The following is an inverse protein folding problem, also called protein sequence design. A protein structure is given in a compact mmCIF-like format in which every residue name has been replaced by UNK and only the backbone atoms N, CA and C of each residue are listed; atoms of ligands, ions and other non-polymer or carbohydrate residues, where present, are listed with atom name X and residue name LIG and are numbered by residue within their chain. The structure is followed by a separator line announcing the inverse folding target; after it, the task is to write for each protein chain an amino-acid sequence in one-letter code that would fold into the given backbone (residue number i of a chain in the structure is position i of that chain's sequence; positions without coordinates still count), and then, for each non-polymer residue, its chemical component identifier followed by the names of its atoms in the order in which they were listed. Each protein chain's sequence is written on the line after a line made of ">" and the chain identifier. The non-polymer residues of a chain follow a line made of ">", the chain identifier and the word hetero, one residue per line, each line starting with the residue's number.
data_IF_456449753143
#
_entry.id   IF_456449753143
#
_cell.length_a   1.000
_cell.length_b   1.000
_cell.length_c   1.000
_cell.angle_alpha   90.00
_cell.angle_beta   90.00
_cell.angle_gamma   90.00
#
_symmetry.space_group_name_H-M   'P 1'
#
loop_
_entity.id
_entity.type
_entity.pdbx_description
1 polymer ?
#
# COMPACT_ATOMS: atom_id res chain seq x y z
N UNK A 1 -42.12 26.48 1.94
CA UNK A 1 -41.20 26.62 2.77
C UNK A 1 -40.15 25.48 2.68
N UNK A 2 -40.88 24.02 2.73
CA UNK A 2 -40.36 23.00 3.34
C UNK A 2 -38.96 22.50 2.20
N UNK A 3 -39.31 22.96 0.73
CA UNK A 3 -38.79 22.18 -0.44
C UNK A 3 -37.39 22.80 -0.81
N UNK A 4 -37.24 24.27 -0.42
CA UNK A 4 -35.96 24.56 -0.35
C UNK A 4 -34.85 24.54 0.53
N UNK A 5 -35.38 23.88 2.17
CA UNK A 5 -34.65 23.48 3.28
C UNK A 5 -33.84 22.02 2.33
N UNK A 6 -34.85 21.21 2.13
CA UNK A 6 -34.15 19.75 1.38
C UNK A 6 -33.53 19.82 0.26
N UNK A 7 -33.15 20.77 -0.32
CA UNK A 7 -32.63 20.80 -1.69
C UNK A 7 -31.49 21.46 -1.07
N UNK A 8 -31.07 21.77 -0.22
CA UNK A 8 -30.09 22.45 0.58
C UNK A 8 -29.33 21.26 1.31
N UNK A 9 -30.08 20.61 2.24
CA UNK A 9 -29.37 19.01 2.93
C UNK A 9 -28.73 18.32 1.90
N UNK A 10 -29.49 17.91 0.25
CA UNK A 10 -28.65 17.56 -0.07
C UNK A 10 -27.77 17.91 -1.01
N UNK A 11 -27.49 19.14 -1.25
CA UNK A 11 -26.67 19.58 -1.96
C UNK A 11 -25.28 19.74 -0.52
N UNK A 12 -25.47 20.12 0.60
CA UNK A 12 -24.83 20.06 1.94
C UNK A 12 -24.23 18.13 1.70
N UNK A 13 -24.70 17.48 1.55
CA UNK A 13 -24.85 15.57 1.69
C UNK A 13 -23.85 15.39 0.77
N UNK A 14 -23.99 15.69 0.03
CA UNK A 14 -23.24 15.38 -1.09
C UNK A 14 -21.95 16.19 -1.54
N UNK A 15 -21.51 17.12 -0.99
CA UNK A 15 -20.03 18.27 -0.98
C UNK A 15 -19.55 17.11 0.42
N UNK A 16 -20.15 17.11 1.36
CA UNK A 16 -19.48 16.14 2.30
C UNK A 16 -19.13 14.44 1.76
N UNK A 17 -19.99 14.40 1.38
CA UNK A 17 -19.62 12.63 0.75
C UNK A 17 -18.24 12.91 -0.76
N UNK A 18 -18.20 14.14 -1.21
CA UNK A 18 -16.58 14.39 -2.32
C UNK A 18 -15.84 14.53 -1.44
N UNK A 19 -16.06 15.29 -0.30
CA UNK A 19 -14.32 15.55 0.53
C UNK A 19 -14.00 14.26 1.18
N UNK A 20 -14.90 13.17 1.50
CA UNK A 20 -14.18 12.39 1.95
C UNK A 20 -13.76 11.10 1.72
N UNK A 21 -13.44 11.10 0.09
CA UNK A 21 -13.25 10.54 -0.89
C UNK A 21 -11.66 10.26 -1.30
N UNK A 22 -10.88 11.09 -0.75
CA UNK A 22 -9.24 11.13 -0.99
C UNK A 22 -8.82 9.91 -0.81
N UNK A 23 -9.04 9.33 -0.77
CA UNK A 23 -7.87 7.79 -0.53
C UNK A 23 -6.57 8.25 -0.86
N UNK A 24 -5.80 8.41 0.53
CA UNK A 24 -4.30 9.11 0.98
C UNK A 24 -3.38 7.87 0.12
N UNK A 25 -2.85 7.74 -1.02
CA UNK A 25 -1.79 6.62 -1.47
C UNK A 25 -0.31 7.44 -1.36
N UNK A 26 0.04 6.48 -0.47
CA UNK A 26 1.41 6.61 -0.41
C UNK A 26 2.44 5.71 -1.70
N UNK A 27 3.22 6.45 -2.03
CA UNK A 27 4.24 5.09 -2.73
C UNK A 27 5.50 4.84 -2.07
N UNK A 28 6.44 3.53 -1.85
CA UNK A 28 7.72 3.27 -1.30
C UNK A 28 8.13 2.99 -3.12
N UNK A 29 8.98 3.41 -3.51
CA UNK A 29 9.77 2.67 -4.55
C UNK A 29 11.04 2.14 -3.83
N UNK A 30 11.43 0.99 -3.88
CA UNK A 30 12.38 0.17 -3.52
C UNK A 30 13.54 0.07 -4.50
N UNK A 31 13.08 0.58 -5.62
CA UNK A 31 14.09 0.75 -6.38
C UNK A 31 14.46 -1.21 -7.47
N UNK A 32 15.43 -1.12 -7.84
CA UNK A 32 15.88 -2.30 -8.76
C UNK A 32 16.70 -3.53 -7.72
N UNK A 33 16.32 -4.52 -7.79
CA UNK A 33 16.81 -5.89 -7.41
C UNK A 33 17.58 -6.79 -8.71
N UNK A 34 18.67 -7.32 -8.41
CA UNK A 34 19.42 -8.26 -9.17
C UNK A 34 18.68 -9.61 -8.63
N UNK A 35 18.68 -10.54 -10.20
CA UNK A 35 18.70 -11.87 -9.82
C UNK A 35 19.57 -12.45 -8.86
N UNK A 36 18.91 -13.48 -8.49
CA UNK A 36 18.98 -14.33 -6.90
C UNK A 36 19.45 -13.25 -5.86
N UNK A 37 19.26 -11.72 -5.38
CA UNK A 37 19.18 -10.79 -4.34
C UNK A 37 18.11 -11.20 -3.40
N UNK A 38 18.47 -11.27 -2.53
CA UNK A 38 17.93 -11.04 -1.13
C UNK A 38 17.67 -9.43 -0.08
N UNK A 39 16.50 -9.34 -0.78
CA UNK A 39 16.31 -8.01 -0.25
C UNK A 39 15.57 -7.84 1.24
N UNK A 40 16.12 -6.86 2.29
CA UNK A 40 15.59 -7.37 3.49
C UNK A 40 15.35 -5.68 4.16
N UNK A 41 13.89 -5.10 3.90
CA UNK A 41 13.83 -3.68 4.34
C UNK A 41 13.11 -3.62 5.48
N UNK A 42 13.61 -2.75 6.06
CA UNK A 42 12.85 -2.30 7.43
C UNK A 42 11.83 -0.89 7.14
N UNK A 43 10.50 -0.96 6.78
CA UNK A 43 9.82 -0.22 6.78
C UNK A 43 8.79 0.69 8.43
N UNK A 44 9.64 1.65 8.90
CA UNK A 44 8.85 1.88 9.88
C UNK A 44 7.54 2.35 9.48
N UNK A 45 6.27 2.32 10.34
CA UNK A 45 5.26 2.39 10.41
C UNK A 45 4.44 3.33 11.30
N UNK A 46 3.74 4.32 10.99
CA UNK A 46 3.31 5.23 12.01
C UNK A 46 2.45 4.22 12.77
N UNK A 47 1.26 3.22 12.17
CA UNK A 47 0.31 2.83 12.32
C UNK A 47 0.24 1.17 12.33
N UNK A 48 -0.25 0.06 12.35
CA UNK A 48 -0.63 -1.50 12.18
C UNK A 48 -1.40 -1.23 10.72
N UNK A 49 -1.40 -2.08 9.59
CA UNK A 49 -2.40 -2.19 8.80
C UNK A 49 -3.09 -2.84 8.83
N UNK A 50 -4.86 -2.73 8.45
CA UNK A 50 -5.73 -4.19 8.49
C UNK A 50 -5.94 -4.97 7.41
N UNK A 51 -4.85 -4.70 6.25
CA UNK A 51 -4.66 -5.56 5.49
C UNK A 51 -3.44 -5.67 4.40
N UNK A 52 -2.89 -6.18 4.09
CA UNK A 52 -1.61 -7.03 3.32
C UNK A 52 -1.69 -7.46 2.18
N UNK A 53 -2.18 -7.39 1.11
CA UNK A 53 -2.07 -7.82 -0.30
C UNK A 53 -0.33 -7.97 -0.89
N UNK A 54 0.23 -8.80 -0.73
CA UNK A 54 1.13 -9.29 -2.09
C UNK A 54 1.02 -9.54 -3.46
N UNK A 55 1.76 -9.36 -4.06
CA UNK A 55 1.14 -9.21 -5.70
C UNK A 55 2.30 -10.93 -6.13
N UNK A 56 3.03 -11.33 -4.94
CA UNK A 56 3.84 -12.25 -5.68
C UNK A 56 4.34 -13.28 -4.09
N UNK A 57 4.55 -14.81 -4.73
CA UNK A 57 4.78 -15.74 -3.66
C UNK A 57 6.87 -15.13 -2.95
N UNK A 58 7.01 -14.42 -4.05
CA UNK A 58 9.00 -14.11 -3.78
C UNK A 58 9.01 -13.25 -2.84
N UNK A 59 7.81 -12.28 -2.00
CA UNK A 59 7.62 -11.56 -1.48
C UNK A 59 7.00 -11.69 -0.05
N UNK A 60 7.73 -11.64 0.97
CA UNK A 60 7.90 -12.15 2.30
C UNK A 60 7.40 -11.14 3.42
N UNK A 61 6.23 -10.81 4.04
CA UNK A 61 6.27 -9.98 4.93
C UNK A 61 5.99 -10.38 6.25
N UNK A 62 6.56 -9.57 7.16
CA UNK A 62 6.54 -9.74 8.67
C UNK A 62 6.71 -8.69 9.71
N UNK A 63 5.92 -8.54 10.78
CA UNK A 63 6.31 -7.34 11.45
C UNK A 63 6.90 -7.96 12.99
N UNK A 64 8.13 -7.08 12.93
CA UNK A 64 8.82 -7.22 14.03
C UNK A 64 7.78 -6.78 15.56
N UNK A 65 8.04 -7.77 16.41
CA UNK A 65 7.69 -7.86 17.76
C UNK A 65 7.57 -6.67 18.49
N UNK A 66 6.46 -6.35 18.91
CA UNK A 66 6.11 -4.70 19.96
C UNK A 66 6.54 -3.67 19.37
N UNK A 67 6.77 -3.43 17.61
CA UNK A 67 7.29 -2.47 16.83
C UNK A 67 6.14 -2.12 15.96
N UNK A 68 5.63 -0.99 15.40
CA UNK A 68 5.01 -0.91 13.78
C UNK A 68 6.26 -0.74 12.63
N UNK A 69 7.19 -2.16 13.17
CA UNK A 69 8.36 -1.94 11.57
C UNK A 69 7.54 -2.51 11.10
N UNK A 70 7.40 -2.90 9.74
CA UNK A 70 7.36 -3.95 8.54
C UNK A 70 8.62 -4.35 8.32
N UNK A 71 8.91 -5.72 8.11
CA UNK A 71 9.93 -6.76 7.53
C UNK A 71 9.11 -7.21 6.00
N UNK A 72 10.09 -6.36 4.71
CA UNK A 72 10.23 -7.22 3.35
C UNK A 72 10.88 -7.84 3.16
N UNK A 73 10.67 -9.14 2.73
CA UNK A 73 11.95 -9.86 2.40
C UNK A 73 11.69 -10.36 1.31
N UNK A 74 12.12 -9.70 0.34
CA UNK A 74 11.95 -10.36 -1.49
C UNK A 74 13.22 -11.15 -1.86
N UNK A 75 12.35 -12.23 -2.31
CA UNK A 75 13.47 -13.98 -2.83
C UNK A 75 13.77 -13.73 -4.63
N UNK A 76 14.26 -13.10 -5.21
CA UNK A 76 14.02 -13.20 -6.67
C UNK A 76 14.62 -14.85 -6.75
N UNK A 77 15.19 -15.17 -6.14
CA UNK A 77 15.88 -16.91 -6.99
C UNK A 77 14.60 -17.35 -7.80
N UNK A 78 14.85 -17.86 -9.02
CA UNK A 78 13.91 -18.76 -9.85
C UNK A 78 13.20 -17.61 -10.50
N UNK A 79 13.00 -16.36 -10.23
CA UNK A 79 12.21 -15.26 -11.30
C UNK A 79 13.33 -14.93 -12.40
N UNK A 80 12.85 -15.20 -13.83
CA UNK A 80 13.38 -14.24 -14.99
C UNK A 80 12.58 -13.11 -15.32
N UNK A 81 13.10 -12.76 -16.71
CA UNK A 81 12.63 -11.41 -17.11
C UNK A 81 12.73 -9.99 -16.61
N UNK A 82 12.19 -9.09 -16.80
CA UNK A 82 11.72 -8.01 -16.04
C UNK A 82 10.33 -7.99 -15.08
N UNK A 83 10.12 -7.49 -13.99
CA UNK A 83 8.82 -7.33 -13.46
C UNK A 83 8.99 -6.77 -12.17
N UNK A 84 7.66 -6.09 -11.85
CA UNK A 84 7.19 -5.30 -11.16
C UNK A 84 6.54 -5.96 -9.89
N UNK A 85 7.01 -6.23 -8.70
CA UNK A 85 6.37 -6.94 -7.47
C UNK A 85 5.98 -5.91 -7.08
N UNK A 86 4.64 -5.70 -6.14
CA UNK A 86 3.81 -4.77 -5.07
C UNK A 86 3.48 -5.05 -4.16
N UNK A 87 3.24 -5.00 -2.91
CA UNK A 87 3.01 -4.82 -1.83
C UNK A 87 1.64 -3.75 -1.16
N UNK A 88 0.39 -3.77 -0.89
CA UNK A 88 -0.50 -3.04 -0.32
C UNK A 88 -1.06 -3.04 0.75
N UNK A 89 -0.78 -2.26 1.76
CA UNK A 89 -0.98 -2.08 2.70
C UNK A 89 -1.96 -1.44 3.10
N UNK A 90 -3.60 -1.39 3.56
CA UNK A 90 -4.16 -1.02 3.87
C UNK A 90 -4.65 -0.34 5.19
N UNK A 91 -5.08 0.55 5.19
CA UNK A 91 -5.20 0.99 6.67
C UNK A 91 -7.34 1.08 6.69
N UNK A 92 -7.64 1.26 8.26
CA UNK A 92 -9.23 1.64 8.70
C UNK A 92 -9.34 2.87 8.38
N UNK A 93 -8.93 3.96 7.99
CA UNK A 93 -8.88 5.22 6.75
C UNK A 93 -9.07 5.50 5.59
N UNK A 94 -9.10 3.75 5.04
CA UNK A 94 -8.58 3.85 3.23
C UNK A 94 -7.61 4.29 3.32
N UNK A 95 -6.67 4.89 3.62
CA UNK A 95 -5.10 4.85 3.06
C UNK A 95 -4.43 3.60 2.96
N UNK A 96 -3.66 4.02 1.50
CA UNK A 96 -3.02 2.65 1.40
C UNK A 96 -1.62 3.10 1.33
N UNK A 97 -0.27 2.30 1.84
CA UNK A 97 1.08 2.37 1.16
C UNK A 97 0.83 1.15 0.25
N UNK A 98 1.70 1.72 -0.72
CA UNK A 98 1.99 0.68 -2.30
C UNK A 98 3.39 0.61 -2.05
N UNK A 99 4.28 -0.47 -2.20
CA UNK A 99 5.52 -0.71 -2.03
C UNK A 99 6.04 -1.34 -3.28
N UNK A 100 6.87 -1.20 -3.71
CA UNK A 100 6.89 -1.51 -5.38
C UNK A 100 9.05 -2.01 -5.18
N UNK A 101 8.73 -3.24 -5.75
CA UNK A 101 10.11 -3.46 -6.61
C UNK A 101 10.19 -3.92 -7.51
N UNK A 102 11.20 -3.43 -8.34
CA UNK A 102 11.37 -3.76 -9.86
C UNK A 102 12.81 -5.10 -9.50
N UNK A 103 12.91 -5.91 -10.72
CA UNK A 103 13.51 -6.69 -10.83
C UNK A 103 13.90 -6.79 -12.23
N UNK A 104 15.15 -7.04 -13.12
CA UNK A 104 15.37 -7.00 -14.06
C UNK A 104 16.77 -8.17 -14.16
N UNK A 105 16.27 -9.34 -14.71
CA UNK A 105 17.40 -10.26 -14.65
C UNK A 105 18.21 -10.30 -16.48
N UNK A 106 19.14 -9.76 -16.21
CA UNK A 106 20.13 -9.94 -17.30
C UNK A 106 20.25 -11.34 -18.17
#
# INVERSE_FOLDING_TARGET
>A
MIFKKILFFILFFSLFLNLSAQGKIKVYDLGRVKEGEIVNEEIPLERKPQSIISGCECLKVSFKEGKSVLQVNLDTSGYKGESEVFLYLTFEDFSVIKIIFSFKTI
#
